data_IF_956601580704
#
_entry.id   IF_956601580704
#
_cell.length_a   1.000
_cell.length_b   1.000
_cell.length_c   1.000
_cell.angle_alpha   90.00
_cell.angle_beta   90.00
_cell.angle_gamma   90.00
#
_symmetry.space_group_name_H-M   'P 1'
#
loop_
_entity.id
_entity.type
_entity.pdbx_description
1 polymer ?
#
# COMPACT_ATOMS: atom_id res chain seq x y z
N UNK A 1 19.75 -72.16 56.76
CA UNK A 1 20.31 -71.85 55.67
C UNK A 1 19.89 -72.24 54.77
N UNK A 2 18.87 -72.00 54.25
CA UNK A 2 18.57 -71.74 52.29
C UNK A 2 19.55 -72.56 51.98
N UNK A 3 19.98 -73.21 51.32
CA UNK A 3 20.75 -73.97 49.71
C UNK A 3 20.29 -72.92 48.70
N UNK A 4 20.63 -71.80 48.65
CA UNK A 4 21.14 -71.09 47.42
C UNK A 4 21.25 -72.38 45.63
N UNK A 5 19.94 -72.57 44.99
CA UNK A 5 20.06 -73.17 43.91
C UNK A 5 20.61 -72.55 42.97
N UNK A 6 22.19 -72.79 42.29
CA UNK A 6 22.54 -71.49 41.29
C UNK A 6 22.26 -72.59 39.99
N UNK A 7 21.54 -72.19 38.81
CA UNK A 7 21.40 -72.85 37.67
C UNK A 7 22.14 -71.96 36.27
N UNK A 8 23.26 -72.69 35.48
CA UNK A 8 23.78 -71.85 34.03
C UNK A 8 23.12 -72.81 32.98
N UNK A 9 22.79 -71.76 32.46
CA UNK A 9 22.18 -72.24 31.20
C UNK A 9 23.35 -71.02 30.11
N UNK A 10 23.81 -72.40 29.67
CA UNK A 10 24.62 -72.07 28.04
C UNK A 10 24.04 -71.53 27.19
N UNK A 11 24.26 -70.38 26.72
CA UNK A 11 23.63 -70.27 25.39
C UNK A 11 24.61 -69.84 24.03
N UNK A 12 25.53 -69.32 24.00
CA UNK A 12 26.74 -69.50 22.82
C UNK A 12 28.19 -69.28 23.32
N UNK A 13 28.77 -70.40 22.64
CA UNK A 13 30.40 -70.09 22.62
C UNK A 13 31.40 -70.11 21.01
N UNK A 14 31.97 -68.98 21.21
CA UNK A 14 32.30 -68.45 19.68
C UNK A 14 34.11 -68.46 20.30
N UNK A 15 34.80 -68.31 18.87
CA UNK A 15 36.45 -68.24 19.19
C UNK A 15 36.35 -66.88 20.13
N UNK A 16 35.88 -66.02 19.88
CA UNK A 16 35.76 -64.84 21.12
C UNK A 16 35.16 -64.99 22.29
N UNK A 17 35.03 -65.87 23.05
CA UNK A 17 34.12 -65.97 23.98
C UNK A 17 33.09 -67.27 24.60
N UNK A 18 32.29 -67.20 25.45
CA UNK A 18 31.37 -67.82 26.29
C UNK A 18 30.13 -66.82 26.20
N UNK A 19 29.14 -66.91 26.53
CA UNK A 19 27.79 -66.80 26.43
C UNK A 19 26.83 -67.53 27.31
N UNK A 20 26.62 -67.24 28.54
CA UNK A 20 25.42 -68.19 29.65
C UNK A 20 24.64 -67.51 30.21
N UNK A 21 23.19 -67.84 30.53
CA UNK A 21 22.78 -67.51 31.52
C UNK A 21 22.57 -67.50 32.90
N UNK A 22 22.59 -67.07 34.19
CA UNK A 22 23.05 -67.61 35.50
C UNK A 22 21.43 -67.30 36.24
N UNK A 23 20.69 -68.23 36.31
CA UNK A 23 19.31 -68.33 37.44
C UNK A 23 19.43 -68.40 38.18
N UNK A 24 19.36 -67.59 39.60
CA UNK A 24 19.58 -67.73 41.00
C UNK A 24 18.67 -68.26 41.87
N UNK A 25 17.45 -68.47 40.99
CA UNK A 25 16.17 -68.57 41.31
C UNK A 25 15.00 -68.72 40.40
N UNK A 26 14.04 -69.62 40.67
CA UNK A 26 12.72 -69.61 39.75
C UNK A 26 12.03 -68.46 39.69
N UNK A 27 11.55 -67.96 38.69
CA UNK A 27 10.53 -66.48 38.20
C UNK A 27 9.36 -67.15 39.31
N UNK A 28 8.95 -65.62 39.80
CA UNK A 28 7.81 -66.01 40.50
C UNK A 28 6.82 -65.83 39.65
N UNK A 29 5.37 -66.61 40.21
CA UNK A 29 4.15 -66.52 39.46
C UNK A 29 4.10 -65.16 38.66
N UNK A 30 4.13 -64.23 39.33
CA UNK A 30 4.25 -62.58 38.97
C UNK A 30 5.26 -61.99 38.26
N UNK A 31 6.10 -62.52 37.76
CA UNK A 31 7.55 -61.74 37.44
C UNK A 31 7.49 -61.42 35.70
N UNK A 32 6.08 -62.03 35.51
CA UNK A 32 5.94 -61.45 34.05
C UNK A 32 5.12 -60.41 33.82
N UNK A 33 5.57 -59.05 34.41
CA UNK A 33 5.54 -57.37 34.14
C UNK A 33 6.57 -57.13 33.25
N UNK A 34 5.48 -57.11 32.07
CA UNK A 34 6.14 -56.47 30.79
C UNK A 34 6.76 -54.79 31.35
N UNK A 35 7.95 -54.85 31.84
CA UNK A 35 7.90 -53.63 31.97
C UNK A 35 8.43 -52.45 31.09
N UNK A 36 7.82 -52.01 30.56
CA UNK A 36 7.37 -50.88 29.08
C UNK A 36 9.31 -50.33 29.35
N UNK A 37 10.10 -50.84 29.19
CA UNK A 37 11.72 -50.23 28.89
C UNK A 37 11.45 -49.77 28.14
N UNK A 38 11.01 -50.20 26.61
CA UNK A 38 10.87 -48.95 25.38
C UNK A 38 9.85 -48.49 24.89
N UNK A 39 10.68 -47.40 24.59
CA UNK A 39 9.11 -46.40 23.85
C UNK A 39 8.22 -47.49 23.33
N UNK A 40 7.15 -46.84 23.55
CA UNK A 40 6.17 -47.09 21.94
C UNK A 40 6.64 -47.43 20.58
N UNK A 41 6.78 -48.33 20.65
CA UNK A 41 7.16 -48.60 19.06
C UNK A 41 6.30 -47.80 17.88
N UNK A 42 6.73 -46.54 17.73
CA UNK A 42 6.23 -45.78 16.37
C UNK A 42 5.85 -46.46 15.34
N UNK A 43 4.60 -46.41 14.94
CA UNK A 43 4.45 -46.34 13.26
C UNK A 43 5.31 -46.08 12.68
N UNK A 44 6.09 -46.77 11.73
CA UNK A 44 6.64 -46.70 10.91
C UNK A 44 6.09 -45.81 9.97
N UNK A 45 6.52 -44.41 9.95
CA UNK A 45 5.92 -43.27 8.64
C UNK A 45 6.50 -43.91 7.25
N UNK A 46 5.77 -44.28 6.49
CA UNK A 46 5.41 -44.23 5.49
C UNK A 46 7.01 -43.25 4.37
N UNK A 47 7.10 -43.74 3.24
CA UNK A 47 8.19 -42.35 2.51
C UNK A 47 7.16 -41.48 2.24
N UNK A 48 5.71 -41.94 1.73
CA UNK A 48 4.85 -40.71 1.44
C UNK A 48 4.29 -40.02 2.13
N UNK A 49 4.26 -40.29 3.68
CA UNK A 49 3.92 -39.42 4.76
C UNK A 49 5.26 -38.47 5.18
N UNK A 50 6.42 -39.13 5.13
CA UNK A 50 7.78 -38.40 5.31
C UNK A 50 7.49 -37.08 4.17
N UNK A 51 7.35 -37.41 2.96
CA UNK A 51 6.83 -36.42 1.64
C UNK A 51 6.17 -35.60 1.79
N UNK A 52 4.73 -35.66 2.03
CA UNK A 52 3.98 -34.85 2.63
C UNK A 52 4.07 -33.74 3.85
N UNK A 53 4.70 -34.35 4.93
CA UNK A 53 5.64 -33.01 5.24
C UNK A 53 6.68 -32.41 5.17
N UNK A 54 7.41 -32.93 4.39
CA UNK A 54 8.00 -31.71 4.30
C UNK A 54 7.23 -30.86 2.98
N UNK A 55 7.04 -31.51 2.30
CA UNK A 55 6.12 -30.70 1.32
C UNK A 55 5.22 -29.63 1.84
N UNK A 56 4.27 -29.93 2.93
CA UNK A 56 3.51 -28.67 3.83
C UNK A 56 4.45 -28.11 4.79
N UNK A 57 5.63 -28.18 5.02
CA UNK A 57 6.80 -27.58 5.74
C UNK A 57 6.87 -26.36 4.62
N UNK A 58 7.09 -26.98 3.20
CA UNK A 58 7.82 -25.85 2.54
C UNK A 58 6.41 -24.80 1.64
N UNK A 59 5.30 -25.41 1.62
CA UNK A 59 3.99 -24.34 1.39
C UNK A 59 3.78 -23.67 2.50
N UNK A 60 4.42 -23.92 3.43
CA UNK A 60 4.01 -22.86 4.73
C UNK A 60 5.30 -21.57 4.54
N UNK A 61 6.19 -22.02 3.98
CA UNK A 61 7.55 -21.42 4.04
C UNK A 61 7.29 -20.52 2.86
N UNK A 62 6.76 -21.06 1.67
CA UNK A 62 6.50 -20.09 0.86
C UNK A 62 4.89 -19.43 0.89
N UNK A 63 4.70 -19.71 1.19
CA UNK A 63 3.11 -19.11 1.59
C UNK A 63 3.40 -17.42 2.65
N UNK A 64 4.34 -18.06 3.46
CA UNK A 64 4.87 -16.93 4.23
C UNK A 64 5.54 -15.81 3.52
N UNK A 65 6.37 -15.68 2.68
CA UNK A 65 7.01 -15.04 2.12
C UNK A 65 6.42 -14.46 0.79
N UNK A 66 5.65 -15.34 0.30
CA UNK A 66 4.95 -14.48 -0.65
C UNK A 66 3.94 -13.21 0.23
N UNK A 67 3.29 -13.52 1.40
CA UNK A 67 2.59 -12.44 2.05
C UNK A 67 4.03 -11.26 2.78
N UNK A 68 4.91 -11.84 3.20
CA UNK A 68 6.02 -10.98 3.00
C UNK A 68 5.83 -9.52 1.95
N UNK A 69 6.71 -10.37 0.48
CA UNK A 69 6.97 -9.47 -0.15
C UNK A 69 5.22 -9.22 -0.55
N UNK A 70 3.86 -9.48 -0.62
CA UNK A 70 2.69 -8.79 -0.68
C UNK A 70 2.90 -7.55 0.14
N UNK A 71 3.24 -7.54 1.14
CA UNK A 71 2.94 -6.35 2.35
C UNK A 71 4.36 -5.56 1.96
N UNK A 72 5.59 -5.68 1.48
CA UNK A 72 6.58 -5.37 0.84
C UNK A 72 5.65 -4.27 -0.68
N UNK A 73 5.59 -5.04 -1.27
CA UNK A 73 4.32 -4.35 -2.77
C UNK A 73 3.66 -3.26 -2.32
N UNK A 74 2.79 -3.77 -1.25
CA UNK A 74 1.97 -2.87 -0.86
C UNK A 74 2.34 -1.32 -0.23
N UNK A 75 3.52 -1.56 0.56
CA UNK A 75 4.10 -0.17 0.90
C UNK A 75 4.79 0.82 -0.05
N UNK A 76 5.63 0.05 -1.17
CA UNK A 76 6.16 0.78 -2.40
C UNK A 76 4.94 1.18 -3.25
N UNK A 77 3.98 0.95 -3.16
CA UNK A 77 2.68 1.46 -4.05
C UNK A 77 2.30 2.71 -3.12
N UNK A 78 2.07 2.47 -1.98
CA UNK A 78 1.48 3.84 -1.26
C UNK A 78 2.73 4.43 -1.35
N UNK A 79 4.21 4.68 -1.15
CA UNK A 79 5.35 5.34 -1.38
C UNK A 79 5.24 6.51 -2.47
N UNK A 80 4.95 5.49 -3.76
CA UNK A 80 4.94 6.38 -4.75
C UNK A 80 3.44 6.98 -5.13
N UNK A 81 2.29 6.82 -4.38
CA UNK A 81 1.08 7.38 -4.27
C UNK A 81 1.47 8.40 -3.71
N UNK A 82 1.87 8.82 -2.68
CA UNK A 82 1.64 9.37 -1.66
C UNK A 82 3.14 10.88 -2.27
N UNK A 83 4.03 10.38 -3.22
CA UNK A 83 4.93 11.13 -3.89
C UNK A 83 3.80 12.31 -5.37
N UNK A 84 3.48 11.05 -5.66
CA UNK A 84 2.46 11.26 -6.70
C UNK A 84 1.11 12.67 -6.39
N UNK A 85 0.65 12.26 -5.33
CA UNK A 85 -0.01 13.11 -4.63
C UNK A 85 0.48 14.52 -3.89
N UNK A 86 1.55 14.56 -3.85
CA UNK A 86 2.41 16.06 -3.32
C UNK A 86 2.70 16.55 -4.71
N UNK A 87 2.97 15.85 -5.64
CA UNK A 87 3.34 16.54 -6.70
C UNK A 87 2.16 17.04 -7.56
N UNK A 88 0.74 15.94 -7.21
CA UNK A 88 -0.87 16.35 -8.02
C UNK A 88 -0.90 18.21 -7.43
N UNK A 89 -0.51 17.80 -5.99
CA UNK A 89 -0.87 18.87 -5.39
C UNK A 89 -0.55 20.63 -5.67
N UNK A 90 1.10 20.28 -5.86
CA UNK A 90 1.59 21.54 -6.37
C UNK A 90 1.58 22.08 -7.66
N UNK A 91 1.29 21.05 -8.53
CA UNK A 91 1.06 21.40 -9.29
C UNK A 91 -0.60 22.08 -9.70
N UNK A 92 -1.46 21.74 -9.17
CA UNK A 92 -3.06 22.38 -8.82
C UNK A 92 -2.66 24.05 -8.29
N UNK A 93 -1.70 23.85 -7.10
CA UNK A 93 -1.98 25.14 -6.94
C UNK A 93 -1.26 25.92 -7.53
N UNK A 94 -0.22 25.73 -8.44
CA UNK A 94 0.13 26.40 -9.76
C UNK A 94 -0.58 26.89 -10.44
N UNK A 95 -1.67 26.04 -10.90
CA UNK A 95 -2.55 26.15 -12.13
C UNK A 95 -3.57 27.18 -11.70
N UNK A 96 -3.72 26.63 -10.38
CA UNK A 96 -5.11 27.98 -9.24
C UNK A 96 -4.46 29.37 -9.29
N UNK A 97 -3.81 29.25 -9.21
CA UNK A 97 -2.66 30.57 -8.84
C UNK A 97 -2.73 31.49 -10.21
N UNK A 98 -2.31 30.73 -11.54
CA UNK A 98 -2.05 31.14 -12.64
C UNK A 98 -3.53 31.68 -13.28
N UNK A 99 -4.72 30.96 -13.17
CA UNK A 99 -5.89 31.24 -13.62
C UNK A 99 -6.36 32.30 -12.94
N UNK A 100 -6.62 32.13 -11.83
CA UNK A 100 -6.77 33.06 -10.83
C UNK A 100 -5.89 34.55 -11.22
N UNK A 101 -4.58 34.94 -11.65
CA UNK A 101 -3.90 35.83 -11.82
C UNK A 101 -4.51 36.33 -12.83
N UNK A 102 -4.86 35.32 -14.43
CA UNK A 102 -5.22 36.03 -15.68
C UNK A 102 -6.19 36.53 -15.36
N UNK A 103 -7.70 35.76 -14.73
CA UNK A 103 -8.85 36.57 -14.47
C UNK A 103 -8.48 37.89 -13.81
N UNK A 104 -7.50 37.90 -12.97
CA UNK A 104 -7.89 39.55 -12.32
C UNK A 104 -7.15 40.46 -13.36
N UNK A 105 -6.28 40.41 -14.35
CA UNK A 105 -5.63 40.67 -15.19
C UNK A 105 -6.57 41.20 -16.71
N UNK A 106 -7.24 40.24 -16.69
CA UNK A 106 -8.92 40.54 -17.63
C UNK A 106 -9.46 41.22 -17.23
N UNK A 107 -10.07 41.33 -16.52
CA UNK A 107 -10.91 42.69 -15.34
C UNK A 107 -10.35 43.40 -15.08
N UNK A 108 -9.35 43.65 -15.17
CA UNK A 108 -8.70 45.00 -14.71
C UNK A 108 -8.84 45.74 -16.50
N UNK A 109 -7.91 44.70 -16.90
CA UNK A 109 -8.04 45.27 -18.52
C UNK A 109 -9.78 45.64 -18.97
N UNK A 110 -10.95 44.75 -18.73
CA UNK A 110 -11.75 45.77 -19.61
C UNK A 110 -12.37 46.58 -18.61
N UNK A 111 -12.01 46.75 -17.01
CA UNK A 111 -12.21 47.73 -16.53
C UNK A 111 -11.78 49.46 -17.14
N UNK A 112 -10.26 49.04 -17.30
CA UNK A 112 -9.31 50.43 -17.77
C UNK A 112 -10.56 50.87 -19.47
N UNK A 113 -10.19 49.81 -19.98
CA UNK A 113 -11.39 49.94 -21.60
C UNK A 113 -12.67 50.77 -21.46
N UNK A 114 -13.37 50.11 -20.40
CA UNK A 114 -14.51 50.71 -19.83
C UNK A 114 -14.53 52.11 -19.93
N UNK A 115 -13.36 52.35 -18.33
CA UNK A 115 -13.30 54.30 -18.34
C UNK A 115 -12.89 54.68 -19.12
N UNK A 116 -12.08 53.87 -20.21
CA UNK A 116 -11.60 54.75 -21.30
C UNK A 116 -12.67 55.54 -22.22
N UNK A 117 -13.56 53.82 -23.02
CA UNK A 117 -14.56 54.11 -23.47
C UNK A 117 -15.87 55.40 -22.96
N UNK A 118 -16.28 55.04 -21.43
CA UNK A 118 -16.59 56.02 -20.98
C UNK A 118 -16.59 57.43 -21.42
N UNK A 119 -15.03 58.01 -20.60
CA UNK A 119 -14.44 59.38 -20.96
C UNK A 119 -14.42 59.74 -22.63
N UNK A 120 -14.51 58.99 -23.38
CA UNK A 120 -14.18 58.70 -24.62
C UNK A 120 -15.39 59.26 -25.02
N UNK A 121 -16.87 58.51 -24.61
CA UNK A 121 -18.17 58.80 -25.24
C UNK A 121 -18.84 60.15 -24.70
N UNK A 122 -18.37 60.96 -23.51
CA UNK A 122 -18.64 62.45 -22.64
C UNK A 122 -18.18 63.02 -23.72
N UNK A 123 -17.28 62.99 -24.21
CA UNK A 123 -16.22 63.81 -24.95
C UNK A 123 -16.73 64.12 -25.97
N UNK A 124 -17.53 63.30 -27.22
CA UNK A 124 -17.79 63.17 -28.14
C UNK A 124 -19.20 63.74 -28.10
N UNK A 125 -20.46 63.84 -26.82
CA UNK A 125 -21.08 64.29 -26.50
C UNK A 125 -21.21 65.79 -26.56
N UNK A 126 -20.23 66.23 -25.50
CA UNK A 126 -19.67 67.34 -25.60
C UNK A 126 -19.43 68.19 -27.22
N UNK A 127 -19.13 67.65 -28.05
CA UNK A 127 -18.20 67.93 -29.07
C UNK A 127 -19.81 68.01 -30.13
N UNK A 128 -20.61 67.07 -30.24
CA UNK A 128 -21.88 67.09 -30.49
C UNK A 128 -22.68 68.32 -29.96
N UNK A 129 -22.80 68.37 -28.82
CA UNK A 129 -23.16 69.77 -28.45
C UNK A 129 -22.76 71.12 -28.85
N UNK A 130 -21.31 71.18 -28.93
CA UNK A 130 -20.90 72.41 -29.49
C UNK A 130 -21.10 72.69 -31.52
N UNK A 131 -21.17 71.61 -31.92
CA UNK A 131 -21.65 71.88 -32.66
C UNK A 131 -23.19 72.24 -33.48
N UNK A 132 -24.17 71.08 -32.37
CA UNK A 132 -25.41 71.96 -32.37
C UNK A 132 -25.49 73.75 -31.77
N UNK A 133 -25.39 74.05 -31.03
CA UNK A 133 -24.89 75.08 -30.94
C UNK A 133 -24.51 76.12 -31.94
N UNK A 134 -23.58 75.77 -32.95
CA UNK A 134 -22.83 76.58 -33.75
C UNK A 134 -23.84 76.57 -34.65
N UNK A 135 -24.44 75.84 -35.14
CA UNK A 135 -25.32 75.25 -36.20
C UNK A 135 -26.68 76.41 -36.01
N UNK A 136 -27.01 76.12 -34.73
CA UNK A 136 -28.33 77.30 -34.14
C UNK A 136 -28.19 78.73 -34.02
N UNK A 137 -27.05 78.73 -34.23
CA UNK A 137 -26.16 80.72 -33.79
C UNK A 137 -26.78 80.72 -35.60
N UNK A 138 -26.02 80.00 -36.50
CA UNK A 138 -26.23 79.95 -38.05
C UNK A 138 -27.15 80.06 -38.18
N UNK A 139 -28.40 79.48 -37.98
CA UNK A 139 -29.97 79.70 -38.73
C UNK A 139 -30.70 80.64 -37.66
N UNK A 140 -29.94 81.49 -37.12
CA UNK A 140 -30.49 82.14 -35.84
C UNK A 140 -30.16 83.47 -36.99
N UNK A 141 -29.03 84.10 -37.45
CA UNK A 141 -28.31 84.75 -37.75
C UNK A 141 -28.64 84.76 -39.46
N UNK A 142 -29.21 83.46 -40.27
CA UNK A 142 -29.78 83.81 -41.54
C UNK A 142 -31.13 83.97 -41.38
N UNK A 143 -31.94 83.79 -40.08
CA UNK A 143 -33.21 84.42 -39.82
C UNK A 143 -33.81 86.02 -39.62
N UNK A 144 -32.26 86.59 -39.52
CA UNK A 144 -32.95 87.92 -39.30
C UNK A 144 -32.47 89.12 -40.47
N UNK A 145 -31.79 88.09 -41.36
CA UNK A 145 -31.63 88.92 -42.71
C UNK A 145 -32.66 89.00 -43.73
N UNK A 146 -34.08 88.31 -43.36
CA UNK A 146 -35.46 88.40 -44.14
C UNK A 146 -36.57 89.21 -44.07
N UNK A 147 -36.26 90.10 -42.67
CA UNK A 147 -37.53 90.66 -42.40
C UNK A 147 -37.05 92.51 -42.33
N UNK A 148 -36.63 93.31 -43.73
CA UNK A 148 -37.02 94.84 -43.70
C UNK A 148 -36.78 95.20 -45.13
#
# INVERSE_FOLDING_TARGET
>A
MSLINIQVKEIDKRASGQAFEVILGAPGPDAKGEFPLSPPKKKDLSLEEIQRKLEAAEERRKSHEAEVLKHLAEKREHEKEVQRKAMEENNNFSKIAEEKLNQKMEANKENKEALQAAMSEKFKEKDKKLEEVRAKKETKEGGAETEN
#
